data_IF_653147322654
#
_entry.id   IF_653147322654
#
_cell.length_a   1.000
_cell.length_b   1.000
_cell.length_c   1.000
_cell.angle_alpha   90.00
_cell.angle_beta   90.00
_cell.angle_gamma   90.00
#
_symmetry.space_group_name_H-M   'P 1'
#
loop_
_entity.id
_entity.type
_entity.pdbx_description
1 polymer ?
#
# COMPACT_ATOMS: atom_id res chain seq x y z
N UNK A 1 8.02 -25.69 26.33
CA UNK A 1 8.56 -24.51 25.46
C UNK A 1 9.77 -23.65 25.55
N UNK A 2 10.82 -25.16 24.78
CA UNK A 2 12.23 -24.86 24.62
C UNK A 2 12.42 -24.79 23.30
N UNK A 3 11.72 -25.77 21.97
CA UNK A 3 12.54 -26.59 20.78
C UNK A 3 12.52 -25.56 19.95
N UNK A 4 11.76 -24.19 19.98
CA UNK A 4 11.76 -23.36 18.83
C UNK A 4 13.02 -22.49 18.92
N UNK A 5 13.66 -22.41 19.63
CA UNK A 5 14.88 -21.83 19.71
C UNK A 5 16.30 -22.44 19.47
N UNK A 6 16.11 -23.76 19.16
CA UNK A 6 17.28 -24.59 18.80
C UNK A 6 17.42 -24.90 16.86
N UNK A 7 16.67 -24.05 16.29
CA UNK A 7 16.84 -24.42 15.28
C UNK A 7 16.18 -22.63 14.71
N UNK A 8 17.81 -22.48 14.55
CA UNK A 8 17.84 -20.93 13.42
C UNK A 8 17.34 -22.08 12.00
N UNK A 9 16.39 -21.82 11.38
CA UNK A 9 16.12 -22.92 10.37
C UNK A 9 17.44 -22.61 8.88
N UNK A 10 17.60 -23.89 8.81
CA UNK A 10 18.59 -24.16 8.03
C UNK A 10 18.40 -23.18 6.50
N UNK A 11 17.58 -23.39 6.44
CA UNK A 11 16.63 -22.20 4.76
C UNK A 11 16.61 -20.79 5.44
N UNK A 12 16.38 -20.24 6.41
CA UNK A 12 16.44 -18.91 6.82
C UNK A 12 17.89 -18.64 7.06
N UNK A 13 19.14 -19.37 7.77
CA UNK A 13 20.43 -18.92 7.23
C UNK A 13 20.65 -19.10 5.81
N UNK A 14 20.47 -20.06 5.44
CA UNK A 14 20.54 -19.80 3.68
C UNK A 14 20.04 -18.42 3.13
N UNK A 15 19.22 -18.35 3.38
CA UNK A 15 17.90 -17.27 2.36
C UNK A 15 19.09 -15.97 3.03
N UNK A 16 19.61 -15.73 4.40
CA UNK A 16 20.37 -14.52 5.03
C UNK A 16 21.56 -14.63 4.15
N UNK A 17 22.52 -15.75 3.67
CA UNK A 17 23.55 -16.04 3.27
C UNK A 17 23.12 -15.30 1.74
N UNK A 18 22.30 -15.85 0.77
CA UNK A 18 21.88 -15.66 -0.27
C UNK A 18 21.63 -14.33 -0.91
N UNK A 19 20.82 -13.12 0.50
CA UNK A 19 20.44 -12.26 0.53
C UNK A 19 21.83 -11.70 0.80
N UNK A 20 22.40 -11.70 1.51
CA UNK A 20 23.64 -10.73 1.76
C UNK A 20 25.04 -10.81 0.42
N UNK A 21 25.14 -11.72 -0.13
CA UNK A 21 26.17 -12.31 -1.09
C UNK A 21 24.87 -11.40 -2.58
N UNK A 22 23.81 -11.44 -2.72
CA UNK A 22 22.96 -10.70 -3.64
C UNK A 22 22.95 -9.13 -3.57
N UNK A 23 22.81 -8.69 -2.26
CA UNK A 23 23.12 -7.52 -1.94
C UNK A 23 24.02 -6.67 -2.20
N UNK A 24 25.55 -7.37 -1.79
CA UNK A 24 26.91 -6.90 -2.42
C UNK A 24 26.88 -6.50 -4.24
N UNK A 25 26.16 -7.76 -4.65
CA UNK A 25 26.39 -7.48 -5.99
C UNK A 25 25.76 -7.01 -7.04
N UNK A 26 24.36 -6.26 -6.29
CA UNK A 26 23.35 -5.48 -6.84
C UNK A 26 24.46 -3.95 -6.14
N UNK A 27 24.79 -3.90 -5.18
CA UNK A 27 25.41 -2.86 -4.56
C UNK A 27 26.37 -2.25 -5.54
N UNK A 28 27.54 -2.54 -6.32
CA UNK A 28 28.77 -2.94 -6.61
C UNK A 28 28.12 -2.76 -8.17
N UNK A 29 27.12 -2.95 -9.08
CA UNK A 29 26.10 -2.70 -10.26
C UNK A 29 25.59 -1.22 -10.36
N UNK A 30 25.25 -0.93 -8.50
CA UNK A 30 24.87 0.57 -9.22
C UNK A 30 25.57 1.35 -8.80
N UNK A 31 27.11 1.07 -8.20
CA UNK A 31 28.28 1.99 -8.03
C UNK A 31 28.52 2.07 -9.63
N UNK A 32 29.14 1.00 -10.70
CA UNK A 32 29.36 1.06 -11.71
C UNK A 32 28.19 1.64 -12.88
N UNK A 33 27.02 1.76 -12.39
CA UNK A 33 26.00 2.54 -12.69
C UNK A 33 26.40 3.91 -12.53
N UNK A 34 27.34 4.73 -12.21
CA UNK A 34 26.90 5.93 -11.34
C UNK A 34 26.53 6.46 -10.33
N UNK A 35 25.46 5.39 -9.33
CA UNK A 35 24.93 5.60 -8.18
C UNK A 35 25.46 6.30 -6.90
N UNK A 36 26.66 6.51 -7.25
CA UNK A 36 27.98 6.55 -5.70
C UNK A 36 27.05 6.71 -4.11
N UNK A 37 27.75 6.41 -3.36
CA UNK A 37 27.99 6.65 -1.83
C UNK A 37 26.76 5.95 -1.31
N UNK A 38 25.90 6.33 -0.48
CA UNK A 38 24.35 6.12 0.04
C UNK A 38 23.59 5.68 -1.05
N UNK A 39 23.64 6.44 -2.03
CA UNK A 39 22.58 5.97 -2.94
C UNK A 39 22.58 4.14 -3.61
N UNK A 40 23.93 3.99 -3.42
CA UNK A 40 24.25 2.48 -4.01
C UNK A 40 23.23 1.62 -3.10
N UNK A 41 23.68 1.56 -1.74
CA UNK A 41 23.12 0.76 -0.59
C UNK A 41 21.44 0.92 -0.70
N UNK A 42 20.80 1.84 -1.16
CA UNK A 42 19.29 1.78 -1.27
C UNK A 42 19.01 1.01 -2.53
N UNK A 43 19.58 0.96 -3.68
CA UNK A 43 19.32 -0.38 -4.14
C UNK A 43 18.74 -1.54 -4.02
N UNK A 44 20.05 -2.55 -3.21
CA UNK A 44 19.68 -3.98 -2.80
C UNK A 44 18.51 -3.84 -1.58
N UNK A 45 18.37 -2.96 -0.69
CA UNK A 45 17.32 -2.64 -0.06
C UNK A 45 16.30 -2.69 -0.78
N UNK A 46 15.93 -1.65 -1.86
CA UNK A 46 14.53 -1.67 -2.20
C UNK A 46 14.67 -3.34 -3.26
N UNK A 47 15.13 -3.73 -3.47
CA UNK A 47 14.76 -5.04 -4.44
C UNK A 47 14.77 -6.21 -3.05
N UNK A 48 15.06 -6.01 -1.96
CA UNK A 48 14.73 -6.92 -0.99
C UNK A 48 13.94 -6.69 -0.53
N UNK A 49 13.19 -5.60 -0.52
CA UNK A 49 11.70 -5.00 0.22
C UNK A 49 11.04 -5.36 -0.95
N UNK A 50 10.78 -5.26 -2.38
CA UNK A 50 9.89 -5.69 -3.28
C UNK A 50 9.96 -7.13 -3.29
N UNK A 51 11.14 -8.14 -3.04
CA UNK A 51 10.93 -9.05 -3.08
C UNK A 51 9.82 -10.14 -1.64
N UNK A 52 10.29 -9.41 -0.39
CA UNK A 52 9.99 -9.83 0.47
C UNK A 52 8.21 -8.97 0.76
N UNK A 53 8.10 -8.41 -0.24
CA UNK A 53 6.67 -8.04 0.06
C UNK A 53 5.61 -8.50 -1.15
N UNK A 54 6.30 -9.14 -2.00
CA UNK A 54 5.63 -9.70 -3.48
C UNK A 54 5.72 -11.32 -2.80
N UNK A 55 6.63 -11.77 -2.11
CA UNK A 55 6.56 -13.10 -1.09
C UNK A 55 5.40 -13.21 -0.23
N UNK A 56 5.33 -12.21 0.77
CA UNK A 56 4.46 -11.94 1.71
C UNK A 56 3.18 -11.74 1.21
N UNK A 57 2.50 -11.46 -0.32
CA UNK A 57 1.28 -11.44 -0.84
C UNK A 57 0.67 -12.64 -1.91
N UNK A 58 1.75 -13.24 -1.98
CA UNK A 58 1.94 -14.95 -2.87
C UNK A 58 1.46 -15.67 -1.60
N UNK A 59 2.26 -15.68 -0.50
CA UNK A 59 1.69 -16.22 0.61
C UNK A 59 0.25 -15.92 1.23
N UNK A 60 -0.27 -14.78 1.51
CA UNK A 60 -1.44 -14.37 1.86
C UNK A 60 -2.01 -15.08 0.43
N UNK A 61 -2.13 -15.38 -0.33
CA UNK A 61 -3.14 -16.17 -1.38
C UNK A 61 -4.18 -14.92 -2.83
N UNK A 62 -3.95 -13.47 -2.23
CA UNK A 62 -4.24 -12.50 -2.86
C UNK A 62 -3.63 -11.60 -3.96
N UNK A 63 -4.68 -11.33 -4.53
CA UNK A 63 -3.75 -10.73 -6.33
C UNK A 63 -2.33 -11.54 -6.63
N UNK A 64 -2.53 -12.91 -6.35
CA UNK A 64 -1.22 -13.49 -6.92
C UNK A 64 -0.65 -13.31 -8.40
N UNK A 65 -1.66 -12.66 -9.48
CA UNK A 65 -0.44 -12.82 -10.43
C UNK A 65 0.32 -11.30 -10.31
N UNK A 66 -0.33 -10.05 -9.90
CA UNK A 66 0.59 -8.89 -9.74
C UNK A 66 1.74 -9.38 -8.97
N UNK A 67 1.47 -10.04 -7.35
CA UNK A 67 2.35 -10.92 -6.62
C UNK A 67 3.47 -11.43 -7.04
N UNK A 68 3.07 -12.48 -8.27
CA UNK A 68 3.92 -13.26 -8.77
C UNK A 68 5.00 -12.42 -10.16
N UNK A 69 4.29 -10.85 -10.87
CA UNK A 69 5.15 -10.49 -12.02
C UNK A 69 6.01 -9.33 -11.04
N UNK A 70 5.68 -8.90 -9.52
CA UNK A 70 6.66 -8.39 -9.28
C UNK A 70 7.47 -9.06 -8.13
N UNK A 71 7.22 -10.52 -8.20
CA UNK A 71 8.13 -11.66 -7.52
C UNK A 71 9.35 -11.73 -8.60
N UNK A 72 8.63 -12.00 -9.68
CA UNK A 72 9.81 -12.64 -10.75
C UNK A 72 10.47 -10.96 -11.24
N UNK A 73 9.95 -9.83 -11.51
CA UNK A 73 11.26 -8.79 -11.48
C UNK A 73 12.06 -8.30 -10.82
N UNK A 74 11.68 -8.40 -9.16
CA UNK A 74 12.83 -8.61 -8.24
C UNK A 74 13.48 -9.48 -8.13
N UNK A 75 13.40 -10.82 -8.48
CA UNK A 75 14.18 -11.73 -9.04
C UNK A 75 15.07 -11.48 -9.98
N UNK A 76 14.64 -11.18 -10.70
CA UNK A 76 15.36 -11.04 -12.26
C UNK A 76 16.17 -9.99 -12.05
N UNK A 77 15.99 -8.74 -11.21
CA UNK A 77 16.83 -7.51 -11.26
C UNK A 77 18.15 -8.19 -9.71
N UNK A 78 18.22 -8.74 -8.88
CA UNK A 78 18.66 -9.55 -7.96
C UNK A 78 19.63 -10.50 -8.67
N UNK A 79 19.45 -11.62 -9.77
CA UNK A 79 19.99 -12.54 -10.35
C UNK A 79 20.63 -12.02 -11.41
N UNK A 80 20.25 -10.80 -12.42
CA UNK A 80 20.97 -9.60 -13.25
C UNK A 80 21.90 -9.10 -12.78
N UNK A 81 21.99 -8.89 -11.26
CA UNK A 81 23.17 -8.11 -10.69
C UNK A 81 24.20 -9.08 -10.69
N UNK A 82 24.06 -10.42 -10.07
CA UNK A 82 25.18 -11.56 -9.77
C UNK A 82 25.74 -11.71 -11.00
N UNK A 83 24.79 -12.06 -12.17
CA UNK A 83 25.35 -12.35 -13.70
C UNK A 83 26.28 -11.55 -13.95
N UNK A 84 25.86 -9.53 -14.01
CA UNK A 84 26.66 -9.26 -14.20
C UNK A 84 28.01 -8.84 -13.93
N UNK A 85 28.01 -9.44 -12.58
CA UNK A 85 29.44 -9.00 -11.59
C UNK A 85 30.19 -10.60 -11.70
N UNK A 86 30.04 -11.99 -12.35
CA UNK A 86 30.10 -12.63 -12.88
C UNK A 86 31.00 -12.71 -13.80
N UNK A 87 31.59 -11.36 -14.30
CA UNK A 87 32.56 -11.52 -15.54
C UNK A 87 31.76 -11.41 -16.96
N UNK A 88 30.49 -11.37 -16.91
CA UNK A 88 29.36 -10.95 -18.17
C UNK A 88 29.67 -9.60 -18.39
N UNK A 89 29.55 -8.68 -17.46
CA UNK A 89 29.75 -7.23 -17.71
C UNK A 89 31.16 -6.76 -17.35
N UNK A 90 31.43 -5.63 -18.03
CA UNK A 90 32.28 -4.82 -18.03
C UNK A 90 32.08 -3.74 -17.06
N UNK A 91 32.33 -3.94 -15.66
CA UNK A 91 32.29 -3.00 -14.62
C UNK A 91 32.66 -1.43 -14.87
N UNK A 92 33.63 -1.53 -15.40
CA UNK A 92 34.33 -0.26 -15.73
C UNK A 92 34.09 0.40 -16.74
N UNK A 93 32.97 -0.33 -17.77
CA UNK A 93 32.48 0.37 -18.76
C UNK A 93 30.93 0.07 -18.99
N UNK A 94 30.25 0.30 -17.92
CA UNK A 94 28.88 -0.37 -18.14
C UNK A 94 27.72 0.38 -19.13
N UNK A 95 27.18 -0.59 -19.76
CA UNK A 95 26.61 0.03 -20.93
C UNK A 95 24.81 0.95 -20.79
N UNK A 96 25.45 2.63 -21.25
CA UNK A 96 24.24 3.12 -20.97
C UNK A 96 23.05 3.04 -21.14
N UNK A 97 22.30 1.69 -21.57
CA UNK A 97 21.36 1.14 -21.43
C UNK A 97 20.81 0.36 -20.30
N UNK A 98 21.87 -0.18 -19.37
CA UNK A 98 21.95 -0.59 -17.58
C UNK A 98 21.85 0.66 -16.61
N UNK A 99 22.98 1.75 -17.27
CA UNK A 99 22.82 2.94 -16.42
C UNK A 99 21.17 3.20 -16.32
N UNK A 100 20.69 3.80 -16.95
CA UNK A 100 19.12 4.03 -17.53
C UNK A 100 18.39 2.93 -16.52
N UNK A 101 18.62 1.85 -17.07
CA UNK A 101 17.67 0.72 -15.94
C UNK A 101 18.07 0.74 -14.50
N UNK A 102 18.81 0.81 -14.03
CA UNK A 102 19.71 1.20 -12.60
C UNK A 102 18.74 2.30 -12.33
N UNK A 103 19.06 3.31 -12.82
CA UNK A 103 19.13 5.30 -12.44
C UNK A 103 17.17 5.15 -12.59
N UNK A 104 16.50 4.36 -13.55
CA UNK A 104 14.92 4.38 -13.62
C UNK A 104 14.32 2.68 -12.37
N UNK A 105 15.07 2.37 -11.64
CA UNK A 105 14.97 1.18 -10.66
C UNK A 105 14.26 1.97 -9.40
N UNK A 106 14.27 3.21 -8.69
CA UNK A 106 13.73 3.58 -7.54
C UNK A 106 12.26 3.80 -8.06
N UNK A 107 11.80 4.28 -9.08
CA UNK A 107 10.27 4.16 -9.72
C UNK A 107 9.75 3.00 -9.66
N UNK A 108 10.23 1.93 -10.76
CA UNK A 108 9.95 0.63 -10.87
C UNK A 108 10.00 -0.14 -9.11
N UNK A 109 10.34 0.07 -8.16
CA UNK A 109 10.50 -0.67 -7.03
C UNK A 109 9.15 0.47 -6.07
N UNK A 110 9.54 1.70 -6.33
CA UNK A 110 8.18 2.15 -5.76
C UNK A 110 6.63 1.61 -6.35
N UNK A 111 6.55 2.06 -7.44
CA UNK A 111 5.23 1.19 -8.10
C UNK A 111 4.82 -0.14 -7.80
N UNK A 112 5.70 -1.19 -7.65
CA UNK A 112 5.63 -1.95 -7.18
C UNK A 112 5.18 -2.43 -5.47
N UNK A 113 6.16 -1.84 -4.88
CA UNK A 113 6.14 -2.19 -3.35
C UNK A 113 4.56 -0.85 -2.98
N UNK A 114 3.84 -0.27 -3.70
CA UNK A 114 2.73 0.42 -3.53
C UNK A 114 1.88 -0.36 -4.33
N UNK A 115 1.76 -1.63 -5.91
CA UNK A 115 0.88 -2.00 -5.84
C UNK A 115 0.43 -3.17 -4.84
N UNK A 116 1.61 -3.73 -4.42
CA UNK A 116 2.25 -5.00 -3.44
C UNK A 116 0.79 -4.69 -2.09
N UNK A 117 1.39 -3.54 -1.60
CA UNK A 117 0.84 -3.03 -0.83
C UNK A 117 -0.71 -2.72 -0.14
N UNK A 118 -1.35 -1.99 -1.13
CA UNK A 118 -2.46 -0.95 -1.61
C UNK A 118 -3.29 -1.73 -2.34
N UNK A 119 -3.23 -2.49 -3.05
CA UNK A 119 -3.83 -3.16 -3.59
C UNK A 119 -5.03 -3.93 -3.13
N UNK A 120 -6.77 -3.14 -3.02
CA UNK A 120 -7.72 -3.15 -2.04
C UNK A 120 -8.44 -4.64 -2.16
N UNK A 121 -8.71 -5.23 -1.75
CA UNK A 121 -9.52 -6.20 -1.94
C UNK A 121 -11.03 -6.32 -3.07
N UNK A 122 -10.65 -6.36 -4.08
CA UNK A 122 -11.27 -6.70 -5.42
C UNK A 122 -12.78 -7.15 -4.84
N UNK A 123 -13.61 -6.60 -3.96
CA UNK A 123 -15.01 -7.08 -4.38
C UNK A 123 -15.27 -7.51 -5.85
N UNK A 124 -15.34 -9.19 -6.23
CA UNK A 124 -15.37 -9.40 -7.30
C UNK A 124 -17.55 -8.97 -7.86
N UNK A 125 -17.84 -7.77 -8.17
CA UNK A 125 -18.69 -7.43 -8.60
C UNK A 125 -18.46 -7.19 -10.00
N UNK A 126 -18.98 -7.89 -11.15
CA UNK A 126 -18.74 -7.62 -12.26
C UNK A 126 -19.28 -6.60 -13.61
N UNK A 127 -18.58 -6.53 -14.93
CA UNK A 127 -19.36 -5.87 -15.95
C UNK A 127 -18.65 -4.66 -15.98
N UNK A 128 -17.97 -4.58 -17.30
CA UNK A 128 -17.75 -2.87 -18.38
C UNK A 128 -16.67 -2.20 -18.28
N UNK A 129 -15.60 -2.40 -19.26
CA UNK A 129 -14.77 -0.82 -19.44
C UNK A 129 -15.54 0.19 -19.86
N UNK A 130 -15.13 1.02 -19.59
CA UNK A 130 -15.49 2.28 -19.48
C UNK A 130 -14.51 3.23 -20.26
N UNK A 131 -13.68 3.49 -20.97
CA UNK A 131 -12.75 4.42 -21.52
C UNK A 131 -13.35 5.62 -21.24
N UNK A 132 -13.06 6.48 -20.54
CA UNK A 132 -12.11 8.35 -20.89
C UNK A 132 -11.59 8.76 -19.23
N UNK A 133 -10.96 9.45 -19.97
CA UNK A 133 -10.42 10.55 -19.56
C UNK A 133 -10.87 12.00 -19.46
N UNK A 134 -10.98 12.84 -18.90
CA UNK A 134 -10.31 14.10 -18.69
C UNK A 134 -10.11 15.10 -17.76
N UNK A 135 -9.52 15.98 -17.80
CA UNK A 135 -8.16 16.70 -16.56
C UNK A 135 -9.33 17.34 -15.47
N UNK A 136 -8.55 17.36 -14.38
CA UNK A 136 -8.00 18.69 -13.56
C UNK A 136 -9.12 20.27 -13.93
N UNK A 137 -8.55 21.58 -12.69
CA UNK A 137 -8.36 20.80 -11.43
C UNK A 137 -8.62 22.18 -9.80
N UNK A 138 -8.46 21.81 -9.36
CA UNK A 138 -8.11 22.67 -8.11
C UNK A 138 -8.99 24.36 -7.81
N UNK A 139 -9.53 24.40 -6.36
CA UNK A 139 -8.94 25.68 -5.44
C UNK A 139 -9.42 25.33 -4.69
N UNK A 140 -8.53 25.89 -3.48
CA UNK A 140 -9.09 26.49 -1.73
C UNK A 140 -8.67 27.84 -1.93
N UNK A 141 -9.45 28.92 -0.90
CA UNK A 141 -9.15 28.34 0.65
C UNK A 141 -10.91 28.99 1.71
N UNK A 142 -10.70 29.04 2.37
CA UNK A 142 -11.50 29.75 3.56
C UNK A 142 -11.10 31.12 3.80
N UNK A 143 -12.02 32.01 4.18
CA UNK A 143 -11.89 31.53 5.91
C UNK A 143 -13.46 32.55 6.46
N UNK A 144 -13.69 33.27 7.45
CA UNK A 144 -13.58 32.66 8.85
C UNK A 144 -14.92 32.47 10.03
N UNK A 145 -15.06 32.00 10.91
CA UNK A 145 -16.10 31.64 12.31
C UNK A 145 -16.53 33.01 12.74
N UNK A 146 -17.77 33.06 13.70
CA UNK A 146 -17.55 33.79 15.18
C UNK A 146 -18.60 32.75 16.16
N UNK A 147 -17.34 31.93 17.20
CA UNK A 147 -18.48 31.40 18.44
C UNK A 147 -19.38 32.46 19.14
N UNK A 148 -20.31 32.76 20.08
CA UNK A 148 -20.27 32.05 21.32
C UNK A 148 -21.52 31.59 22.32
N UNK A 149 -21.68 30.95 23.59
CA UNK A 149 -21.33 30.89 24.39
C UNK A 149 -20.80 29.07 25.29
N UNK A 150 -20.06 29.15 26.39
CA UNK A 150 -19.99 27.53 26.98
C UNK A 150 -21.03 27.17 27.88
N UNK A 151 -21.56 26.21 28.17
CA UNK A 151 -22.31 25.34 29.40
C UNK A 151 -21.71 23.76 29.97
N UNK A 152 -21.09 23.69 31.10
CA UNK A 152 -20.58 22.37 31.40
C UNK A 152 -21.54 21.45 32.20
N UNK A 153 -21.81 20.14 32.46
CA UNK A 153 -20.74 18.72 32.24
C UNK A 153 -21.75 17.76 32.64
N UNK A 154 -21.24 16.76 32.10
CA UNK A 154 -20.09 15.62 32.59
C UNK A 154 -19.42 14.95 31.53
N UNK A 155 -18.55 13.93 32.14
CA UNK A 155 -17.41 13.55 31.09
C UNK A 155 -17.84 12.25 30.29
N UNK A 156 -18.45 12.97 29.24
CA UNK A 156 -19.09 11.33 27.98
C UNK A 156 -18.06 10.94 27.63
N UNK A 157 -18.28 9.41 26.78
CA UNK A 157 -16.86 8.65 26.44
C UNK A 157 -16.07 9.59 24.89
N UNK A 158 -15.23 9.54 24.44
CA UNK A 158 -14.50 10.10 23.76
C UNK A 158 -15.52 9.93 22.72
N UNK A 159 -15.70 11.27 21.71
CA UNK A 159 -16.56 11.14 20.75
C UNK A 159 -15.76 10.46 19.56
N UNK A 160 -16.09 9.58 18.80
CA UNK A 160 -15.76 9.52 17.52
C UNK A 160 -16.31 10.94 16.94
N UNK A 161 -15.17 11.67 15.68
CA UNK A 161 -15.67 12.85 15.69
C UNK A 161 -16.53 12.72 13.88
N UNK A 162 -17.85 12.11 14.37
CA UNK A 162 -18.35 11.73 13.05
C UNK A 162 -18.74 13.14 12.26
N UNK A 163 -18.33 13.33 10.81
CA UNK A 163 -18.16 14.35 9.91
C UNK A 163 -19.86 14.86 9.86
N UNK A 164 -20.24 16.12 9.70
CA UNK A 164 -21.17 16.59 9.34
C UNK A 164 -21.94 15.72 8.18
N UNK A 165 -20.64 16.03 7.36
CA UNK A 165 -21.19 15.65 5.66
C UNK A 165 -22.05 14.37 5.80
N UNK A 166 -21.66 13.61 6.54
CA UNK A 166 -21.76 11.81 6.74
C UNK A 166 -23.15 11.96 7.38
N UNK A 167 -23.16 12.33 8.50
CA UNK A 167 -24.69 12.42 9.17
C UNK A 167 -25.53 12.85 8.43
N UNK A 168 -25.35 14.13 7.40
CA UNK A 168 -26.39 14.56 6.42
C UNK A 168 -26.74 13.57 5.61
N UNK A 169 -25.70 12.72 4.58
CA UNK A 169 -25.98 11.90 3.95
C UNK A 169 -26.59 10.52 4.46
N UNK A 170 -26.45 10.42 5.78
CA UNK A 170 -27.38 9.04 6.45
C UNK A 170 -28.42 9.38 6.69
N UNK A 171 -28.94 11.25 6.66
CA UNK A 171 -30.38 11.39 7.25
C UNK A 171 -30.75 11.21 5.61
N UNK A 172 -30.12 11.77 4.72
CA UNK A 172 -30.77 11.77 3.22
C UNK A 172 -31.24 10.19 2.93
N UNK A 173 -29.96 9.00 3.50
CA UNK A 173 -30.39 7.64 3.32
C UNK A 173 -31.61 7.30 3.75
N UNK A 174 -31.86 7.30 5.41
CA UNK A 174 -32.62 7.23 6.29
C UNK A 174 -34.04 7.74 5.93
N UNK A 175 -34.24 8.95 5.28
CA UNK A 175 -35.20 9.49 4.62
C UNK A 175 -35.99 8.77 3.39
N UNK A 176 -34.91 8.70 2.81
CA UNK A 176 -35.62 7.59 1.48
C UNK A 176 -35.57 6.23 1.31
N UNK A 177 -35.01 5.43 2.74
CA UNK A 177 -35.46 4.41 3.01
C UNK A 177 -36.95 4.48 3.97
N UNK A 178 -37.47 4.98 4.62
CA UNK A 178 -38.52 5.80 5.09
C UNK A 178 -39.67 5.92 4.32
N UNK A 179 -39.42 6.60 3.26
CA UNK A 179 -40.86 6.83 2.47
C UNK A 179 -40.65 5.47 1.92
N UNK A 180 -39.61 4.74 1.20
CA UNK A 180 -39.88 3.56 0.06
C UNK A 180 -40.35 2.00 1.50
N UNK A 181 -40.09 2.39 2.72
CA UNK A 181 -40.69 1.11 3.35
C UNK A 181 -41.30 1.58 4.73
N UNK A 182 -41.81 2.66 4.74
CA UNK A 182 -42.60 3.12 5.86
C UNK A 182 -42.34 2.89 7.27
N UNK A 183 -40.86 2.74 7.05
CA UNK A 183 -40.08 1.74 8.65
C UNK A 183 -38.81 2.89 9.16
N UNK A 184 -38.73 3.18 10.29
CA UNK A 184 -37.34 3.99 10.65
C UNK A 184 -35.86 3.02 9.96
N UNK A 185 -34.70 3.81 9.84
CA UNK A 185 -33.80 2.82 9.36
C UNK A 185 -33.02 2.23 11.22
N UNK A 186 -33.09 0.65 10.58
CA UNK A 186 -32.05 -0.24 11.82
C UNK A 186 -30.40 0.66 11.59
N UNK A 187 -29.63 0.56 12.94
CA UNK A 187 -28.45 0.73 12.90
C UNK A 187 -28.12 -0.46 12.21
N UNK A 188 -27.72 -1.74 12.33
CA UNK A 188 -27.21 -2.62 11.19
C UNK A 188 -27.00 -2.48 9.58
N UNK A 189 -28.61 -2.14 8.95
CA UNK A 189 -28.72 -1.50 8.27
C UNK A 189 -28.53 -0.05 7.31
N UNK A 190 -28.18 0.52 8.21
CA UNK A 190 -27.41 1.93 8.04
C UNK A 190 -25.89 2.06 8.26
N UNK A 191 -25.35 0.67 8.97
CA UNK A 191 -24.09 0.28 8.79
C UNK A 191 -23.53 -0.03 7.26
N UNK A 192 -24.58 -0.99 7.24
CA UNK A 192 -24.54 -1.64 5.54
C UNK A 192 -23.94 -0.31 4.21
N UNK A 193 -25.84 0.20 4.43
CA UNK A 193 -25.54 1.45 3.66
C UNK A 193 -24.45 2.61 3.49
N UNK A 194 -23.71 2.95 4.42
CA UNK A 194 -22.96 3.95 5.06
C UNK A 194 -21.46 3.62 4.73
N UNK A 195 -21.47 1.88 4.33
CA UNK A 195 -19.73 1.33 4.69
C UNK A 195 -18.71 1.92 5.97
N UNK A 196 -19.39 2.02 7.28
CA UNK A 196 -18.79 2.75 8.28
C UNK A 196 -18.41 1.63 9.33
N UNK A 197 -17.82 1.98 10.23
CA UNK A 197 -17.48 1.01 11.24
C UNK A 197 -18.76 1.17 12.21
N UNK A 198 -18.87 -0.32 12.99
CA UNK A 198 -19.77 -0.54 13.92
C UNK A 198 -20.15 1.03 15.14
N UNK A 199 -18.89 1.72 15.71
CA UNK A 199 -18.97 2.23 16.61
C UNK A 199 -19.40 3.68 15.74
N UNK A 200 -19.12 3.54 14.44
CA UNK A 200 -19.29 5.19 13.89
C UNK A 200 -20.65 5.24 13.61
N UNK A 201 -21.19 3.93 13.15
CA UNK A 201 -22.73 4.02 12.99
C UNK A 201 -23.61 3.64 14.25
N UNK A 202 -23.33 3.84 14.89
CA UNK A 202 -23.77 3.77 16.48
C UNK A 202 -24.01 5.36 16.57
N UNK A 203 -22.70 5.93 16.40
CA UNK A 203 -22.68 7.35 16.97
C UNK A 203 -23.37 8.28 15.87
N UNK A 204 -23.54 8.06 14.36
CA UNK A 204 -24.58 8.43 13.59
C UNK A 204 -26.22 7.83 14.02
N UNK A 205 -26.52 6.98 14.15
CA UNK A 205 -27.94 6.46 14.39
C UNK A 205 -28.07 7.30 16.15
N UNK A 206 -27.57 7.79 16.33
CA UNK A 206 -27.93 9.00 17.58
C UNK A 206 -28.15 9.97 17.04
N UNK A 207 -27.93 10.19 15.89
CA UNK A 207 -28.12 11.96 15.02
C UNK A 207 -29.22 11.95 14.30
N UNK A 208 -29.84 10.76 13.96
CA UNK A 208 -30.84 10.52 12.77
C UNK A 208 -32.00 10.58 14.02
#
# INVERSE_FOLDING_TARGET
>A
MRAQLARVDAVLVQALIAAALSFAHIHDVAVAAGQDGWKAWAYPVSVDLLLVAAWRRLRSGSAKGAAWCWFVIALAASLGANVATAGLLDLDDVPAWLRILVAGWPAVAFLGGTLLAHTAPKTADDVELIEDQEDEPETAPEPPTPAPPAIEAPPDRPAVPVPTALIDHARKVAAEHHTRTGTPMDVTTLRARLGVPAPMAEAIAAHL
#
